data_IF_886972440676
#
_entry.id   IF_886972440676
#
_cell.length_a   1.000
_cell.length_b   1.000
_cell.length_c   1.000
_cell.angle_alpha   90.00
_cell.angle_beta   90.00
_cell.angle_gamma   90.00
#
_symmetry.space_group_name_H-M   'P 1'
#
loop_
_entity.id
_entity.type
_entity.pdbx_description
1 polymer ?
#
# COMPACT_ATOMS: atom_id res chain seq x y z
N UNK A 1 -35.20 -35.79 59.06
CA UNK A 1 -35.10 -36.04 57.23
C UNK A 1 -35.78 -35.12 56.84
N UNK A 2 -35.34 -34.35 55.94
CA UNK A 2 -35.92 -33.33 55.15
C UNK A 2 -36.75 -34.06 53.63
N UNK A 3 -37.54 -32.95 53.82
CA UNK A 3 -38.62 -33.98 52.22
C UNK A 3 -37.62 -32.74 51.05
N UNK A 4 -37.40 -34.07 50.26
CA UNK A 4 -37.12 -33.08 48.65
C UNK A 4 -38.03 -32.42 48.37
N UNK A 5 -38.03 -31.20 48.11
CA UNK A 5 -38.99 -30.29 46.84
C UNK A 5 -38.90 -30.94 45.70
N UNK A 6 -39.94 -31.17 45.26
CA UNK A 6 -40.23 -31.42 43.71
C UNK A 6 -40.45 -30.50 42.90
N UNK A 7 -39.28 -30.25 41.78
CA UNK A 7 -40.04 -29.40 41.29
C UNK A 7 -40.72 -29.77 39.86
N UNK A 8 -41.49 -28.85 39.49
CA UNK A 8 -42.58 -29.01 38.28
C UNK A 8 -40.88 -28.79 36.51
N UNK A 9 -41.60 -29.68 36.10
CA UNK A 9 -40.69 -29.70 34.87
C UNK A 9 -41.63 -28.44 34.28
N UNK A 10 -40.71 -27.44 34.13
CA UNK A 10 -41.61 -26.30 32.92
C UNK A 10 -41.28 -26.81 31.74
N UNK A 11 -42.10 -27.75 30.82
CA UNK A 11 -42.21 -27.52 29.62
C UNK A 11 -41.92 -26.42 28.74
N UNK A 12 -40.60 -26.04 27.89
CA UNK A 12 -39.78 -25.14 27.39
C UNK A 12 -40.45 -25.28 25.79
N UNK A 13 -41.22 -26.73 25.63
CA UNK A 13 -41.74 -26.04 24.24
C UNK A 13 -43.39 -25.30 24.44
N UNK A 14 -43.68 -25.33 25.39
CA UNK A 14 -45.28 -24.02 25.62
C UNK A 14 -44.83 -23.09 25.95
N UNK A 15 -43.40 -22.52 26.27
CA UNK A 15 -42.63 -21.53 26.23
C UNK A 15 -42.39 -20.83 25.15
N UNK A 16 -41.75 -21.72 24.40
CA UNK A 16 -41.14 -20.77 23.01
C UNK A 16 -42.30 -21.20 22.01
N UNK A 17 -43.74 -21.24 22.12
CA UNK A 17 -44.72 -21.22 21.26
C UNK A 17 -45.54 -19.86 21.69
N UNK A 18 -45.39 -19.04 22.73
CA UNK A 18 -45.81 -18.27 22.87
C UNK A 18 -45.49 -16.95 22.65
N UNK A 19 -43.56 -16.96 22.36
CA UNK A 19 -42.62 -15.90 21.84
C UNK A 19 -42.74 -15.46 20.81
N UNK A 20 -43.41 -14.16 20.46
CA UNK A 20 -43.70 -12.95 19.28
C UNK A 20 -42.19 -13.02 18.74
N UNK A 21 -41.39 -13.02 19.19
CA UNK A 21 -40.14 -12.51 18.60
C UNK A 21 -39.98 -13.52 17.82
N UNK A 22 -39.83 -13.05 16.44
CA UNK A 22 -39.68 -13.65 15.02
C UNK A 22 -38.30 -14.03 14.92
N UNK A 23 -37.80 -15.25 15.15
CA UNK A 23 -36.60 -16.07 15.65
C UNK A 23 -36.57 -16.48 14.16
N UNK A 24 -35.81 -15.80 13.16
CA UNK A 24 -35.33 -15.67 11.71
C UNK A 24 -35.13 -17.67 11.38
N UNK A 25 -35.95 -18.48 10.83
CA UNK A 25 -34.99 -19.61 10.55
C UNK A 25 -33.90 -19.43 9.66
N UNK A 26 -33.00 -19.29 10.00
CA UNK A 26 -31.52 -18.92 9.14
C UNK A 26 -30.88 -20.29 9.32
N UNK A 27 -31.60 -20.88 8.88
CA UNK A 27 -30.74 -22.32 8.37
C UNK A 27 -29.66 -21.64 7.19
N UNK A 28 -28.81 -20.49 7.06
CA UNK A 28 -27.85 -20.35 6.68
C UNK A 28 -26.86 -21.75 6.20
N UNK A 29 -27.20 -22.53 5.12
CA UNK A 29 -26.20 -23.25 4.44
C UNK A 29 -24.46 -22.54 5.04
N UNK A 30 -23.83 -23.61 5.80
CA UNK A 30 -22.35 -22.76 6.40
C UNK A 30 -21.96 -22.98 5.09
N UNK A 31 -21.44 -21.71 4.67
CA UNK A 31 -20.41 -21.16 3.40
C UNK A 31 -18.95 -21.61 4.21
N UNK A 32 -19.05 -22.59 2.94
CA UNK A 32 -17.34 -23.55 3.36
C UNK A 32 -16.86 -22.06 4.00
N UNK A 33 -16.27 -22.18 4.98
CA UNK A 33 -15.01 -21.11 6.00
C UNK A 33 -14.22 -21.12 4.58
N UNK A 34 -13.73 -20.27 3.88
CA UNK A 34 -12.52 -19.89 3.05
C UNK A 34 -11.31 -20.38 3.59
N UNK A 35 -10.29 -21.03 2.62
CA UNK A 35 -9.44 -20.95 3.32
C UNK A 35 -8.71 -19.32 3.76
N UNK A 36 -8.16 -19.58 5.19
CA UNK A 36 -7.27 -18.43 5.28
C UNK A 36 -5.94 -18.37 4.80
N UNK A 37 -5.94 -17.53 4.72
CA UNK A 37 -4.26 -16.69 4.55
C UNK A 37 -4.09 -15.62 5.18
N UNK A 38 -2.45 -15.73 5.66
CA UNK A 38 -1.67 -15.01 6.49
C UNK A 38 -1.64 -13.55 5.39
N UNK A 39 -2.17 -12.34 5.69
CA UNK A 39 -1.96 -11.48 5.18
C UNK A 39 -0.51 -10.71 5.08
N UNK A 40 0.66 -10.28 4.43
CA UNK A 40 1.52 -9.60 4.65
C UNK A 40 1.48 -7.84 4.20
N UNK A 41 0.91 -7.68 3.71
CA UNK A 41 0.30 -6.16 3.33
C UNK A 41 -0.64 -6.15 2.53
N UNK A 42 -1.17 -4.98 2.60
CA UNK A 42 -2.15 -4.06 1.71
C UNK A 42 -1.60 -3.11 0.57
N UNK A 43 -1.10 -3.08 -0.45
CA UNK A 43 -0.42 -2.54 -1.25
C UNK A 43 -1.46 -1.32 -2.37
N UNK A 44 -2.63 -1.28 -2.45
CA UNK A 44 -3.55 -0.47 -3.38
C UNK A 44 -4.80 -0.73 -2.69
N UNK A 45 -5.56 0.71 -2.92
CA UNK A 45 -7.17 0.61 -2.19
C UNK A 45 -7.85 0.90 -3.33
N UNK A 46 -8.69 0.39 -4.08
CA UNK A 46 -9.49 0.85 -5.32
C UNK A 46 -10.97 0.94 -4.48
N UNK A 47 -11.54 1.75 -5.52
CA UNK A 47 -13.36 1.60 -5.21
C UNK A 47 -14.02 1.59 -6.47
N UNK A 48 -14.64 0.40 -6.27
CA UNK A 48 -15.50 -0.33 -7.71
C UNK A 48 -16.94 0.25 -7.70
N UNK A 49 -17.52 1.46 -7.92
CA UNK A 49 -19.10 2.18 -8.09
C UNK A 49 -19.24 3.26 -7.39
N UNK A 50 -20.63 3.85 -7.38
CA UNK A 50 -21.27 4.90 -6.84
C UNK A 50 -21.61 4.05 -5.07
N UNK A 51 -21.49 2.83 -4.70
CA UNK A 51 -21.49 2.15 -3.53
C UNK A 51 -20.65 2.23 -2.89
N UNK A 52 -20.61 2.41 -1.47
CA UNK A 52 -19.51 2.79 -0.87
C UNK A 52 -19.08 1.62 -0.32
N UNK A 53 -19.55 0.44 -0.39
CA UNK A 53 -19.30 -0.96 -0.25
C UNK A 53 -18.82 -1.74 -1.16
N UNK A 54 -18.33 -1.03 -2.12
CA UNK A 54 -17.78 -1.99 -3.20
C UNK A 54 -15.96 -1.71 -3.05
N UNK A 55 -15.12 -0.99 -1.67
CA UNK A 55 -13.79 -0.74 -1.51
C UNK A 55 -13.42 -2.16 -2.08
N UNK A 56 -12.28 -2.62 -2.87
CA UNK A 56 -11.25 -3.70 -2.73
C UNK A 56 -9.82 -3.19 -2.54
N UNK A 57 -9.13 -3.74 -2.21
CA UNK A 57 -8.26 -3.86 -1.96
C UNK A 57 -6.96 -4.72 -2.62
N UNK A 58 -5.90 -4.13 -2.83
CA UNK A 58 -4.75 -5.22 -3.50
C UNK A 58 -4.13 -5.78 -2.26
N UNK A 59 -4.44 -6.83 -1.85
CA UNK A 59 -3.56 -7.86 -1.03
C UNK A 59 -2.68 -8.36 -1.48
N UNK A 60 -0.99 -8.57 -0.53
CA UNK A 60 0.02 -9.26 -0.84
C UNK A 60 -0.10 -10.49 0.42
N UNK A 61 0.19 -11.75 -0.83
CA UNK A 61 0.32 -12.91 0.02
C UNK A 61 1.77 -13.40 0.03
N UNK A 62 2.49 -14.02 0.91
CA UNK A 62 3.55 -14.48 0.57
C UNK A 62 4.35 -14.75 -0.75
N UNK A 63 3.51 -15.34 -1.49
CA UNK A 63 4.06 -15.67 -3.41
C UNK A 63 2.94 -14.85 -4.24
N UNK A 64 2.16 -14.60 -4.18
CA UNK A 64 1.08 -14.01 -4.96
C UNK A 64 0.23 -12.68 -4.43
N UNK A 65 -0.41 -12.06 -5.11
CA UNK A 65 -1.32 -10.55 -5.23
C UNK A 65 -2.73 -10.72 -5.74
N UNK A 66 -3.61 -10.15 -5.06
CA UNK A 66 -5.00 -10.20 -5.66
C UNK A 66 -5.74 -9.59 -4.99
N UNK A 67 -6.68 -8.67 -5.47
CA UNK A 67 -7.79 -7.76 -5.27
C UNK A 67 -8.75 -8.71 -3.98
N UNK A 68 -8.83 -8.06 -2.96
CA UNK A 68 -10.22 -8.92 -1.97
C UNK A 68 -11.27 -7.81 -1.41
N UNK A 69 -12.06 -8.32 -1.80
CA UNK A 69 -13.45 -7.11 -0.82
C UNK A 69 -12.77 -6.54 0.25
N UNK A 70 -12.99 -5.09 0.73
CA UNK A 70 -13.30 -4.92 2.48
C UNK A 70 -13.49 -5.64 3.55
N UNK A 71 -14.98 -6.59 3.49
CA UNK A 71 -15.28 -6.96 4.20
C UNK A 71 -14.21 -8.21 4.91
N UNK A 72 -13.91 -8.70 3.75
CA UNK A 72 -12.50 -10.25 4.05
C UNK A 72 -11.22 -9.64 4.77
N UNK A 73 -10.94 -8.37 4.74
CA UNK A 73 -9.95 -8.08 5.82
C UNK A 73 -10.02 -7.80 6.93
N UNK A 74 -9.38 -7.93 7.84
CA UNK A 74 -9.55 -7.70 9.45
C UNK A 74 -9.21 -5.89 9.58
N UNK A 75 -9.98 -5.57 10.56
CA UNK A 75 -9.44 -4.06 10.85
C UNK A 75 -8.53 -3.41 10.80
N UNK A 76 -8.12 -4.18 11.42
CA UNK A 76 -6.24 -3.76 12.13
C UNK A 76 -5.61 -3.49 10.83
N UNK A 77 -5.44 -4.25 9.81
CA UNK A 77 -4.89 -4.62 8.63
C UNK A 77 -5.60 -3.21 7.64
N UNK A 78 -6.08 -3.01 7.76
CA UNK A 78 -6.95 -1.46 7.14
C UNK A 78 -6.91 -0.30 7.71
N UNK A 79 -6.31 -0.56 8.85
CA UNK A 79 -5.98 0.47 9.91
C UNK A 79 -4.72 1.06 9.36
N UNK A 80 -3.88 -0.11 9.41
CA UNK A 80 -1.78 0.17 9.11
C UNK A 80 -2.06 0.94 7.86
N UNK A 81 -3.21 0.26 6.74
CA UNK A 81 -3.01 0.99 5.51
C UNK A 81 -3.22 2.71 5.22
N UNK A 82 -4.32 3.13 6.46
CA UNK A 82 -4.75 4.56 6.36
C UNK A 82 -3.47 5.24 7.41
N UNK A 83 -3.11 4.12 8.25
CA UNK A 83 -1.80 4.79 9.22
C UNK A 83 -0.76 4.05 9.56
N UNK A 84 0.59 4.37 8.54
CA UNK A 84 1.36 3.42 7.81
C UNK A 84 2.00 3.46 8.87
N UNK A 85 2.24 2.03 9.21
CA UNK A 85 3.53 1.93 10.54
C UNK A 85 4.80 2.31 10.01
N UNK A 86 5.20 2.67 10.52
CA UNK A 86 6.96 2.75 10.48
C UNK A 86 7.78 1.17 10.22
N UNK A 87 8.14 1.33 8.70
CA UNK A 87 8.99 0.14 8.30
C UNK A 87 10.06 -0.56 8.87
N UNK A 88 10.70 -1.16 9.17
CA UNK A 88 11.90 -1.94 9.52
C UNK A 88 13.21 -1.23 8.75
N UNK A 89 14.32 -0.67 9.48
CA UNK A 89 15.38 -0.24 9.13
C UNK A 89 15.88 -0.52 7.94
N UNK A 90 15.92 -1.78 7.60
CA UNK A 90 16.55 -2.63 6.18
C UNK A 90 15.63 -2.27 5.56
N UNK A 91 14.30 -1.40 5.46
CA UNK A 91 13.48 -1.89 4.14
C UNK A 91 12.94 -0.20 3.79
N UNK A 92 13.78 0.79 5.08
CA UNK A 92 14.00 1.89 5.02
C UNK A 92 15.40 2.36 3.85
N UNK A 93 16.15 1.49 4.34
CA UNK A 93 17.52 1.59 3.54
C UNK A 93 17.76 1.33 2.29
N UNK A 94 16.92 0.05 2.15
CA UNK A 94 16.83 -0.49 0.27
C UNK A 94 15.78 1.06 -0.02
N UNK A 95 14.98 1.50 0.08
CA UNK A 95 14.17 2.59 -0.40
C UNK A 95 15.13 3.66 -0.31
N UNK A 96 16.00 4.02 0.25
CA UNK A 96 16.73 5.13 0.63
C UNK A 96 17.61 5.15 -0.73
N UNK A 97 18.22 3.97 -0.87
CA UNK A 97 19.37 3.48 -1.78
C UNK A 97 18.44 3.83 -3.13
N UNK A 98 17.82 3.03 -3.36
CA UNK A 98 16.79 3.03 -4.21
C UNK A 98 16.46 4.53 -5.18
N UNK A 99 16.14 5.24 -4.08
CA UNK A 99 15.49 6.87 -4.30
C UNK A 99 16.81 7.38 -4.72
N UNK A 100 18.28 7.32 -3.98
CA UNK A 100 19.47 8.16 -4.07
C UNK A 100 20.06 7.35 -5.86
N UNK A 101 19.61 6.37 -5.88
CA UNK A 101 20.25 6.16 -6.77
C UNK A 101 19.68 6.93 -8.35
N UNK A 102 18.40 6.68 -8.35
CA UNK A 102 17.16 7.03 -9.06
C UNK A 102 17.80 8.98 -9.16
N UNK A 103 17.70 9.16 -7.91
CA UNK A 103 17.91 11.04 -8.02
C UNK A 103 19.06 11.74 -9.04
N UNK A 104 20.57 10.47 -8.10
CA UNK A 104 21.46 11.12 -8.75
C UNK A 104 21.44 10.65 -10.34
N UNK A 105 20.51 9.35 -10.59
CA UNK A 105 20.71 9.26 -12.49
C UNK A 105 19.96 10.53 -12.96
N UNK A 106 18.48 10.78 -12.56
CA UNK A 106 18.18 11.56 -12.51
C UNK A 106 18.75 13.27 -12.84
N UNK A 107 19.51 13.69 -12.35
CA UNK A 107 20.06 15.02 -11.78
C UNK A 107 21.50 15.31 -13.09
N UNK A 108 22.16 13.58 -13.35
CA UNK A 108 22.89 13.81 -14.08
C UNK A 108 22.72 13.39 -15.43
N UNK A 109 21.10 13.20 -15.81
CA UNK A 109 20.83 13.05 -17.10
C UNK A 109 20.41 14.47 -17.81
N UNK A 110 20.64 14.53 -18.92
CA UNK A 110 20.03 15.96 -19.79
C UNK A 110 18.20 15.79 -19.89
N UNK A 111 17.64 14.69 -19.49
CA UNK A 111 16.28 14.62 -20.00
C UNK A 111 15.36 15.54 -18.89
N UNK A 112 14.48 15.41 -19.08
CA UNK A 112 13.20 16.42 -18.65
C UNK A 112 12.29 15.13 -17.98
N UNK A 113 12.32 14.09 -18.99
CA UNK A 113 11.24 13.32 -18.55
C UNK A 113 11.10 12.43 -17.27
N UNK A 114 9.77 12.14 -17.19
CA UNK A 114 8.94 11.50 -15.37
C UNK A 114 10.13 10.34 -15.39
N UNK A 115 10.81 9.97 -13.99
CA UNK A 115 11.61 8.63 -13.77
C UNK A 115 10.45 7.92 -12.95
N UNK A 116 11.28 6.59 -13.17
CA UNK A 116 10.28 5.79 -12.10
C UNK A 116 11.29 5.19 -11.59
N UNK A 117 11.39 4.95 -10.02
CA UNK A 117 12.08 4.40 -9.31
C UNK A 117 11.01 3.29 -8.67
N UNK A 118 11.60 2.46 -8.32
CA UNK A 118 11.16 0.95 -7.45
C UNK A 118 11.13 1.37 -6.01
N UNK A 119 9.77 1.35 -5.45
CA UNK A 119 9.40 1.57 -4.07
C UNK A 119 8.34 1.31 -3.44
N UNK A 120 8.34 0.55 -2.47
CA UNK A 120 7.28 -0.27 -2.20
C UNK A 120 6.46 0.96 -1.60
N UNK A 121 4.73 0.84 -1.78
CA UNK A 121 3.88 1.40 -1.73
C UNK A 121 3.38 1.58 -0.03
N UNK A 122 4.04 1.19 0.41
CA UNK A 122 3.72 0.68 1.94
C UNK A 122 4.64 1.91 2.56
N UNK A 123 5.93 1.66 2.03
CA UNK A 123 7.45 2.74 2.55
C UNK A 123 6.92 4.18 1.65
N UNK A 124 6.17 4.11 0.95
CA UNK A 124 6.07 5.59 0.47
C UNK A 124 4.67 6.31 1.07
N UNK A 125 4.13 5.60 1.37
CA UNK A 125 2.95 6.13 2.43
C UNK A 125 3.30 6.46 3.58
N UNK A 126 4.29 5.80 4.25
CA UNK A 126 4.76 5.95 5.49
C UNK A 126 5.31 7.10 5.51
N UNK A 127 6.81 7.65 4.15
CA UNK A 127 7.68 8.72 3.97
C UNK A 127 6.35 10.32 4.29
N UNK A 128 5.06 9.84 3.20
CA UNK A 128 4.25 10.88 3.06
C UNK A 128 3.50 11.24 4.18
N UNK A 129 2.90 10.43 4.80
CA UNK A 129 1.81 10.51 5.71
C UNK A 129 1.87 11.70 6.75
N UNK A 130 0.96 12.24 6.18
CA UNK A 130 0.43 13.91 6.58
C UNK A 130 1.66 14.95 6.00
N UNK A 131 1.89 14.73 5.27
CA UNK A 131 3.28 15.56 4.81
C UNK A 131 2.82 15.77 3.06
N UNK A 132 3.56 17.06 2.53
CA UNK A 132 3.23 17.20 0.71
C UNK A 132 2.22 17.82 0.85
N UNK A 133 1.86 18.83 -0.70
CA UNK A 133 0.57 19.52 -0.73
C UNK A 133 0.16 18.50 -2.16
N UNK A 134 -1.48 18.09 -2.28
CA UNK A 134 -1.82 17.66 -3.43
C UNK A 134 -1.81 18.46 -4.29
N UNK A 135 -1.61 17.43 -5.64
CA UNK A 135 -1.40 18.12 -6.79
C UNK A 135 -2.53 18.64 -7.20
N UNK A 136 -2.79 19.58 -8.56
CA UNK A 136 -4.04 19.72 -9.03
C UNK A 136 -4.22 18.62 -10.25
N UNK A 137 -3.39 17.30 -10.18
CA UNK A 137 -3.26 16.54 -11.24
C UNK A 137 -4.11 15.22 -10.14
N UNK A 138 -4.46 14.44 -10.54
CA UNK A 138 -5.31 13.57 -9.72
C UNK A 138 -4.39 12.11 -9.56
N UNK A 139 -3.96 12.29 -7.73
CA UNK A 139 -3.45 10.92 -7.51
C UNK A 139 -1.34 11.73 -8.10
N UNK A 140 -1.37 12.99 -7.69
CA UNK A 140 -0.30 13.59 -7.22
C UNK A 140 0.17 14.06 -6.07
N UNK A 141 1.79 14.08 -5.72
CA UNK A 141 1.56 15.05 -4.38
C UNK A 141 3.05 15.65 -4.88
N UNK A 142 2.76 17.18 -4.19
CA UNK A 142 4.49 18.01 -4.71
C UNK A 142 5.14 17.48 -3.28
N UNK A 143 6.20 17.30 -3.27
CA UNK A 143 7.07 17.50 -1.65
C UNK A 143 8.03 18.59 -1.79
N UNK A 144 8.23 19.35 -0.95
CA UNK A 144 9.08 20.01 -0.16
C UNK A 144 10.57 19.01 -0.29
N UNK A 145 11.76 19.66 -0.16
CA UNK A 145 12.71 18.67 0.44
C UNK A 145 12.72 18.43 2.17
N UNK A 146 11.91 19.06 2.54
CA UNK A 146 11.59 18.79 3.90
C UNK A 146 10.30 17.38 4.49
N UNK A 147 9.44 17.22 3.09
CA UNK A 147 8.52 15.98 2.95
C UNK A 147 9.31 14.71 3.29
N UNK A 148 10.67 14.85 2.42
CA UNK A 148 11.25 13.26 2.39
C UNK A 148 12.23 12.93 3.47
N UNK A 149 11.96 13.66 4.73
CA UNK A 149 13.18 13.68 5.73
C UNK A 149 12.81 12.49 6.69
N UNK A 150 11.55 11.46 6.18
CA UNK A 150 11.13 9.93 7.11
C UNK A 150 12.32 8.97 6.12
N UNK A 151 12.87 9.26 5.20
CA UNK A 151 14.07 8.43 4.55
C UNK A 151 15.05 8.80 5.39
N UNK A 152 15.17 8.26 6.65
CA UNK A 152 16.27 8.74 7.51
C UNK A 152 17.51 8.55 7.44
N UNK A 153 17.99 7.58 5.93
CA UNK A 153 19.12 7.31 5.34
C UNK A 153 19.44 7.92 4.26
N UNK A 154 18.93 8.96 4.03
CA UNK A 154 19.26 9.36 2.58
C UNK A 154 21.00 9.97 2.93
N UNK A 155 21.65 10.24 2.02
CA UNK A 155 22.87 11.13 2.04
C UNK A 155 22.04 13.11 2.06
N UNK A 156 22.98 13.67 2.91
CA UNK A 156 22.23 15.23 3.07
C UNK A 156 23.00 15.98 1.45
N UNK A 157 23.26 15.28 0.98
CA UNK A 157 23.43 15.67 -0.51
C UNK A 157 22.22 14.69 -1.24
N UNK A 158 21.71 14.10 -1.18
CA UNK A 158 20.54 13.87 -2.36
C UNK A 158 20.21 14.45 -3.36
N UNK A 159 19.48 15.71 -2.98
CA UNK A 159 19.25 16.96 -3.91
C UNK A 159 20.00 17.71 -4.87
N UNK A 160 21.03 17.38 -4.78
CA UNK A 160 22.00 17.94 -5.69
C UNK A 160 23.14 17.25 -6.32
N UNK A 161 23.85 17.13 -7.34
CA UNK A 161 25.01 16.79 -8.43
C UNK A 161 26.06 17.93 -7.87
N UNK A 162 27.02 17.81 -7.83
CA UNK A 162 27.91 18.47 -8.13
C UNK A 162 29.41 17.79 -8.86
N UNK A 163 30.05 18.27 -9.62
CA UNK A 163 31.13 17.97 -11.00
C UNK A 163 32.64 18.00 -10.10
N UNK A 164 33.67 18.20 -10.01
CA UNK A 164 35.01 18.61 -9.91
C UNK A 164 34.99 19.70 -9.68
N UNK A 165 34.64 20.52 -10.53
CA UNK A 165 34.93 21.59 -10.86
C UNK A 165 33.86 22.96 -9.73
N UNK A 166 32.94 22.19 -8.77
CA UNK A 166 31.99 22.15 -7.88
C UNK A 166 30.66 22.97 -8.55
N UNK A 167 30.40 22.92 -10.08
CA UNK A 167 29.41 22.63 -11.12
C UNK A 167 28.15 22.14 -11.25
N UNK A 168 27.16 21.61 -11.30
CA UNK A 168 26.30 20.54 -11.39
C UNK A 168 24.77 21.29 -11.44
N UNK A 169 23.74 20.39 -11.14
CA UNK A 169 22.12 20.42 -11.10
C UNK A 169 22.05 20.35 -9.86
N UNK A 170 20.90 20.78 -9.21
CA UNK A 170 20.04 20.45 -8.15
C UNK A 170 18.58 19.99 -8.21
N UNK A 171 18.21 19.94 -7.36
CA UNK A 171 16.28 19.78 -8.09
C UNK A 171 15.65 20.77 -7.37
N UNK A 172 14.89 21.52 -8.61
CA UNK A 172 14.25 22.44 -7.80
C UNK A 172 12.77 22.22 -7.29
N UNK A 173 12.52 22.50 -6.37
CA UNK A 173 11.77 21.96 -5.49
C UNK A 173 10.25 23.31 -5.83
N UNK A 174 8.97 22.67 -5.73
CA UNK A 174 8.84 21.24 -5.28
C UNK A 174 8.65 19.78 -6.10
N UNK A 175 9.16 18.72 -6.00
CA UNK A 175 9.31 17.49 -6.98
C UNK A 175 7.42 17.20 -6.76
N UNK A 176 7.38 16.75 -8.01
CA UNK A 176 6.07 16.43 -7.67
C UNK A 176 5.91 14.53 -8.16
N UNK A 177 5.23 13.78 -7.32
CA UNK A 177 5.12 12.26 -7.16
C UNK A 177 4.01 11.72 -7.02
N UNK A 178 3.72 10.28 -8.33
CA UNK A 178 2.64 9.63 -8.16
C UNK A 178 2.95 8.04 -8.03
N UNK A 179 2.63 7.69 -6.90
CA UNK A 179 3.09 6.40 -6.89
C UNK A 179 2.01 5.47 -8.62
N UNK A 180 2.54 4.68 -8.47
CA UNK A 180 2.36 3.31 -9.54
C UNK A 180 2.17 2.22 -9.65
N UNK A 181 1.24 1.92 -9.24
CA UNK A 181 0.86 0.30 -9.50
C UNK A 181 1.08 -0.58 -10.91
N UNK A 182 1.41 -1.46 -11.61
CA UNK A 182 1.98 -1.96 -12.76
C UNK A 182 1.67 -3.32 -12.03
N UNK A 183 1.65 -4.51 -13.82
CA UNK A 183 1.67 -5.66 -13.55
C UNK A 183 2.68 -6.16 -14.28
N UNK A 184 3.58 -6.78 -13.88
CA UNK A 184 4.93 -7.81 -14.88
C UNK A 184 4.29 -7.96 -16.28
N UNK A 185 4.68 -8.11 -17.30
CA UNK A 185 4.79 -8.84 -18.49
C UNK A 185 3.83 -10.20 -18.48
N UNK A 186 2.82 -10.41 -19.07
CA UNK A 186 2.29 -11.93 -19.33
C UNK A 186 3.47 -12.79 -20.31
N UNK A 187 3.75 -13.65 -19.17
CA UNK A 187 4.30 -14.85 -19.46
C UNK A 187 3.64 -16.32 -19.23
N UNK A 188 4.55 -17.07 -20.10
CA UNK A 188 3.86 -18.95 -19.81
C UNK A 188 4.67 -19.56 -19.33
N UNK A 189 3.89 -20.78 -18.38
CA UNK A 189 4.48 -21.83 -17.69
C UNK A 189 3.84 -23.12 -18.23
N UNK A 190 5.02 -23.77 -19.14
CA UNK A 190 4.49 -25.51 -18.91
C UNK A 190 4.07 -25.97 -17.53
N UNK A 191 2.51 -26.39 -17.59
CA UNK A 191 1.76 -27.09 -16.50
C UNK A 191 1.44 -28.52 -16.94
N UNK A 192 2.29 -29.61 -16.63
CA UNK A 192 1.60 -30.95 -16.53
C UNK A 192 1.24 -30.90 -18.47
N UNK A 193 2.05 -30.65 -19.38
CA UNK A 193 2.23 -30.57 -20.78
C UNK A 193 1.04 -29.42 -21.02
N UNK A 194 0.88 -28.59 -20.99
CA UNK A 194 0.03 -27.39 -21.00
C UNK A 194 0.65 -26.08 -20.95
N UNK A 195 0.35 -25.42 -22.16
CA UNK A 195 0.87 -23.75 -21.86
C UNK A 195 -0.37 -23.28 -21.11
N UNK A 196 0.30 -22.82 -19.85
CA UNK A 196 -1.04 -22.12 -18.96
C UNK A 196 -0.46 -20.47 -18.60
N UNK A 197 -0.85 -19.35 -18.50
CA UNK A 197 -0.78 -18.42 -18.42
C UNK A 197 -0.19 -18.55 -16.93
N UNK A 198 1.11 -17.50 -17.03
CA UNK A 198 1.53 -17.57 -15.46
C UNK A 198 1.32 -16.25 -14.90
N UNK A 199 1.10 -16.83 -13.49
CA UNK A 199 0.92 -15.71 -12.95
C UNK A 199 1.51 -14.03 -12.63
N UNK A 200 1.04 -13.22 -13.01
CA UNK A 200 1.75 -11.65 -12.96
C UNK A 200 1.64 -11.10 -11.58
N UNK A 201 3.24 -10.69 -11.50
CA UNK A 201 3.61 -10.02 -10.41
C UNK A 201 3.43 -8.18 -10.38
N UNK A 202 2.88 -7.85 -9.23
CA UNK A 202 2.15 -6.38 -8.96
C UNK A 202 3.92 -6.22 -8.87
N UNK A 203 3.89 -4.77 -9.97
CA UNK A 203 5.14 -3.77 -9.83
C UNK A 203 4.58 -2.32 -9.36
N UNK A 204 5.15 -1.99 -7.98
CA UNK A 204 5.15 -0.66 -7.04
C UNK A 204 6.48 -0.01 -7.57
N UNK A 205 6.25 1.00 -8.00
CA UNK A 205 6.96 2.11 -8.37
C UNK A 205 6.69 3.57 -7.96
N UNK A 206 7.87 4.68 -8.13
CA UNK A 206 6.89 5.86 -8.04
C UNK A 206 7.56 6.68 -9.34
N UNK A 207 6.21 7.61 -9.53
CA UNK A 207 6.57 8.44 -10.93
C UNK A 207 7.04 10.30 -10.38
N UNK A 208 8.49 9.97 -10.67
CA UNK A 208 8.64 11.53 -9.91
C UNK A 208 8.91 12.33 -11.38
N UNK A 209 9.02 13.54 -10.93
CA UNK A 209 8.74 14.43 -12.16
C UNK A 209 9.79 15.48 -11.21
N UNK A 210 10.85 15.56 -11.76
CA UNK A 210 12.07 16.51 -10.91
C UNK A 210 12.22 17.47 -12.16
N UNK A 211 12.17 19.16 -11.85
CA UNK A 211 13.14 19.99 -12.38
C UNK A 211 14.28 20.03 -12.11
N UNK A 212 15.08 20.57 -12.69
CA UNK A 212 16.15 20.26 -12.66
C UNK A 212 17.09 22.03 -12.49
N UNK A 213 17.58 22.68 -11.93
CA UNK A 213 17.79 23.70 -11.80
C UNK A 213 19.50 23.79 -11.99
N UNK A 214 20.56 24.76 -12.76
CA UNK A 214 21.83 24.60 -13.01
C UNK A 214 22.27 24.98 -11.15
N UNK A 215 23.21 24.41 -10.55
CA UNK A 215 23.77 24.96 -9.68
C UNK A 215 25.32 25.02 -9.52
N UNK A 216 26.03 25.93 -8.58
CA UNK A 216 27.35 25.35 -8.04
C UNK A 216 27.67 25.78 -6.51
N UNK A 217 28.79 25.30 -6.37
CA UNK A 217 29.30 25.82 -4.77
C UNK A 217 28.63 27.49 -4.41
N UNK A 218 28.48 28.20 -4.92
CA UNK A 218 28.15 29.16 -4.33
C UNK A 218 26.87 29.91 -4.50
N UNK A 219 26.23 28.96 -5.10
CA UNK A 219 24.25 29.27 -5.88
C UNK A 219 23.73 27.73 -5.11
N UNK A 220 24.38 27.00 -4.06
CA UNK A 220 23.62 26.11 -3.39
C UNK A 220 21.96 26.05 -2.88
N UNK A 221 22.12 27.12 -2.26
CA UNK A 221 21.16 27.66 -1.31
C UNK A 221 20.00 27.97 -1.87
#
# INVERSE_FOLDING_TARGET
>A
MAAKRVRESIDYQQVNSFSSVVLYNGTKRSRKKGKLYEVERLIERRNKGRVVCSLKYLVLYEKSTSFKPSHLIIFKVKWSYSRPLTPSDDVLLESCREFSVGDVSCLKSASFSPIYLPMRLDVWRFVVHQRGKESNHRGHLMLEKNDVSRLKFLPNNWWYFLNENGEGKAVDFPIKVKPVLSWSPLTFELRKDKLGQAPRMSLEKLKLYILKRPCNVNNLI
#
